data_IF_863445373328
#
_entry.id   IF_863445373328
#
_cell.length_a   1.000
_cell.length_b   1.000
_cell.length_c   1.000
_cell.angle_alpha   90.00
_cell.angle_beta   90.00
_cell.angle_gamma   90.00
#
_symmetry.space_group_name_H-M   'P 1'
#
loop_
_entity.id
_entity.type
_entity.pdbx_description
1 polymer ?
#
# COMPACT_ATOMS: atom_id res chain seq x y z
N UNK A 1 -2.88 -21.06 10.03
CA UNK A 1 -2.55 -19.32 10.23
C UNK A 1 -3.21 -19.12 8.50
N UNK A 2 -3.53 -17.99 8.66
CA UNK A 2 -4.06 -17.31 7.70
C UNK A 2 -3.57 -16.03 7.14
N UNK A 3 -3.63 -15.98 6.13
CA UNK A 3 -2.25 -14.94 5.17
C UNK A 3 -3.84 -14.19 4.70
N UNK A 4 -3.71 -12.84 5.22
CA UNK A 4 -3.97 -11.85 5.07
C UNK A 4 -3.33 -10.89 3.80
N UNK A 5 -4.10 -10.71 2.66
CA UNK A 5 -3.94 -9.83 1.85
C UNK A 5 -4.29 -8.71 2.22
N UNK A 6 -3.42 -7.82 2.04
CA UNK A 6 -4.07 -6.57 2.44
C UNK A 6 -4.19 -6.02 1.04
N UNK A 7 -3.92 -5.97 0.25
CA UNK A 7 -4.63 -5.72 -0.70
C UNK A 7 -6.47 -6.20 -1.21
N UNK A 8 -7.06 -7.08 -0.40
CA UNK A 8 -8.17 -7.57 0.03
C UNK A 8 -8.83 -6.66 0.54
N UNK A 9 -8.56 -5.17 1.83
CA UNK A 9 -8.80 -4.71 2.31
C UNK A 9 -8.43 -3.21 1.74
N UNK A 10 -7.80 -2.90 0.64
CA UNK A 10 -7.36 -1.88 0.11
C UNK A 10 -7.26 -1.55 -1.22
N UNK A 11 -7.50 -0.25 -1.55
CA UNK A 11 -7.87 -0.90 -3.03
C UNK A 11 -6.39 0.67 -3.44
N UNK A 12 -5.37 -0.07 -4.09
CA UNK A 12 -4.41 1.13 -4.41
C UNK A 12 -5.33 1.88 -5.84
N UNK A 13 -5.26 3.09 -5.35
CA UNK A 13 -5.53 4.21 -6.10
C UNK A 13 -3.90 4.45 -7.18
N UNK A 14 -3.44 4.92 -7.17
CA UNK A 14 -2.21 5.24 -7.90
C UNK A 14 -0.94 5.37 -7.19
N UNK A 15 0.49 5.32 -7.67
CA UNK A 15 1.77 5.42 -7.05
C UNK A 15 1.68 6.74 -7.09
N UNK A 16 2.26 7.13 -5.60
CA UNK A 16 2.27 9.05 -5.33
C UNK A 16 3.98 9.33 -5.21
N UNK A 17 4.27 7.61 -5.28
CA UNK A 17 6.26 8.39 -5.91
C UNK A 17 7.55 7.32 -5.32
N UNK A 18 8.22 6.97 -5.70
CA UNK A 18 9.46 6.29 -5.29
C UNK A 18 10.64 6.75 -4.98
N UNK A 19 11.07 5.91 -4.32
CA UNK A 19 12.86 6.69 -4.05
C UNK A 19 13.69 5.60 -3.98
N UNK A 20 15.04 5.54 -3.11
CA UNK A 20 15.79 4.41 -3.69
C UNK A 20 15.41 3.40 -2.60
N UNK A 21 14.49 3.82 -1.22
CA UNK A 21 14.53 3.04 -0.11
C UNK A 21 12.51 2.59 -0.34
N UNK A 22 11.98 2.78 -1.42
CA UNK A 22 11.07 2.06 -1.65
C UNK A 22 9.95 3.10 -2.20
N UNK A 23 8.16 2.63 -2.28
CA UNK A 23 7.51 2.93 -3.10
C UNK A 23 6.21 3.68 -2.10
N UNK A 24 5.53 4.09 -1.95
CA UNK A 24 4.72 5.18 -1.40
C UNK A 24 3.07 5.31 -2.85
N UNK A 25 2.22 4.44 -2.48
CA UNK A 25 1.08 4.44 -2.75
C UNK A 25 -0.20 5.30 -2.42
N UNK A 26 -1.20 5.42 -3.17
CA UNK A 26 -2.38 5.61 -2.33
C UNK A 26 -3.47 4.67 -2.26
N UNK A 27 -4.23 4.46 -0.95
CA UNK A 27 -4.91 3.42 -0.87
C UNK A 27 -6.02 3.83 -0.39
N UNK A 28 -6.67 3.23 -0.69
CA UNK A 28 -8.55 3.24 -0.02
C UNK A 28 -8.84 2.08 0.73
N UNK A 29 -9.37 2.67 1.77
CA UNK A 29 -9.49 1.13 2.07
C UNK A 29 -11.15 1.10 2.14
N UNK A 30 -11.06 -0.50 1.34
CA UNK A 30 -12.67 -0.51 0.49
C UNK A 30 -13.80 -0.42 1.52
N UNK A 31 -13.42 -1.17 2.71
CA UNK A 31 -14.73 -0.99 3.94
C UNK A 31 -15.01 0.43 3.97
N UNK A 32 -14.36 1.79 4.19
CA UNK A 32 -14.83 2.20 4.50
C UNK A 32 -14.87 3.89 3.95
N UNK A 33 -13.83 3.55 2.69
CA UNK A 33 -13.64 4.35 1.71
C UNK A 33 -12.99 5.25 2.42
N UNK A 34 -11.88 5.34 3.16
CA UNK A 34 -10.91 6.65 3.58
C UNK A 34 -9.87 6.09 2.65
N UNK A 35 -8.64 7.42 2.64
CA UNK A 35 -7.47 6.96 1.66
C UNK A 35 -6.54 7.14 2.85
N UNK A 36 -5.48 6.28 2.35
CA UNK A 36 -4.21 6.28 3.29
C UNK A 36 -2.96 6.33 2.21
N UNK A 37 -1.96 6.81 2.51
CA UNK A 37 -0.52 6.39 2.26
C UNK A 37 -0.08 4.86 2.41
N UNK A 38 0.03 4.14 1.73
CA UNK A 38 1.27 3.21 2.49
C UNK A 38 2.24 3.35 1.39
N UNK A 39 3.21 2.98 2.40
CA UNK A 39 4.96 2.82 1.76
C UNK A 39 5.59 1.41 1.83
N UNK A 40 5.69 1.41 1.13
CA UNK A 40 6.43 -0.74 0.57
C UNK A 40 8.23 -0.09 0.68
N UNK A 41 8.49 -0.93 1.93
CA UNK A 41 10.02 -0.60 1.95
C UNK A 41 10.86 -1.58 1.31
N UNK A 42 11.58 -1.54 0.57
CA UNK A 42 12.51 -2.28 -0.44
C UNK A 42 13.29 -2.57 0.41
N UNK A 43 13.92 -4.13 1.15
CA UNK A 43 14.70 -4.47 1.25
C UNK A 43 15.73 -5.01 0.61
N UNK A 44 16.84 -3.98 0.85
CA UNK A 44 18.27 -4.67 0.23
C UNK A 44 19.27 -6.15 0.73
N UNK A 45 19.56 -6.38 0.19
CA UNK A 45 20.58 -7.52 0.84
C UNK A 45 21.79 -7.32 0.66
#
# INVERSE_FOLDING_TARGET
MSNINIWEKFKQIYKIGFGTYGKVYKVQKIETGEYFAMKEIQKEK
#
